data_IF_796850321272
#
_entry.id   IF_796850321272
#
_cell.length_a   1.000
_cell.length_b   1.000
_cell.length_c   1.000
_cell.angle_alpha   90.00
_cell.angle_beta   90.00
_cell.angle_gamma   90.00
#
_symmetry.space_group_name_H-M   'P 1'
#
loop_
_entity.id
_entity.type
_entity.pdbx_description
1 polymer ?
#
# COMPACT_ATOMS: atom_id res chain seq x y z
N UNK A 1 28.41 2.35 11.12
CA UNK A 1 28.38 3.78 10.82
C UNK A 1 29.63 3.81 10.83
N UNK A 2 30.67 5.41 10.76
CA UNK A 2 31.39 5.84 11.18
C UNK A 2 31.12 7.05 12.12
N UNK A 3 31.86 6.72 13.10
CA UNK A 3 31.22 7.28 14.55
C UNK A 3 30.17 6.70 15.40
N UNK A 4 30.44 5.17 15.64
CA UNK A 4 29.79 4.86 16.56
C UNK A 4 29.90 5.20 18.12
N UNK A 5 31.22 5.50 18.15
CA UNK A 5 31.36 5.95 19.98
C UNK A 5 30.78 7.32 20.13
N UNK A 6 30.03 7.84 19.31
CA UNK A 6 29.63 9.33 19.68
C UNK A 6 27.62 8.81 20.71
N UNK A 7 27.15 7.61 20.26
CA UNK A 7 26.06 7.30 20.56
C UNK A 7 25.79 6.01 21.86
N UNK A 8 24.98 6.49 22.25
CA UNK A 8 24.81 5.67 23.54
C UNK A 8 23.17 5.15 22.69
N UNK A 9 23.74 3.52 22.57
CA UNK A 9 22.22 2.79 22.18
C UNK A 9 21.75 2.00 22.97
N UNK A 10 20.51 1.74 23.23
CA UNK A 10 19.91 1.19 23.98
C UNK A 10 18.99 0.27 23.40
N UNK A 11 18.70 -0.63 24.03
CA UNK A 11 17.66 -1.52 23.94
C UNK A 11 16.97 -2.64 24.79
N UNK A 12 15.73 -2.20 24.57
CA UNK A 12 14.37 -2.81 25.39
C UNK A 12 14.05 -4.20 25.15
N UNK A 13 14.56 -5.17 25.88
CA UNK A 13 14.03 -6.28 25.88
C UNK A 13 12.70 -6.90 26.44
N UNK A 14 11.48 -7.23 25.59
CA UNK A 14 10.15 -7.21 27.02
C UNK A 14 10.53 -8.21 28.12
N UNK A 15 11.24 -9.10 27.92
CA UNK A 15 11.73 -10.46 28.76
C UNK A 15 12.18 -9.72 30.08
N UNK A 16 13.37 -8.86 30.08
CA UNK A 16 13.88 -8.18 31.11
C UNK A 16 12.96 -6.88 31.82
N UNK A 17 12.46 -7.00 31.09
CA UNK A 17 11.05 -5.74 31.82
C UNK A 17 10.03 -6.81 32.88
N UNK A 18 9.98 -5.61 34.16
CA UNK A 18 9.12 -6.21 35.05
C UNK A 18 7.85 -5.63 34.69
N UNK A 19 7.30 -4.65 33.68
CA UNK A 19 6.31 -3.72 33.24
C UNK A 19 5.34 -4.70 32.25
N UNK A 20 6.35 -5.46 31.84
CA UNK A 20 6.15 -6.32 30.56
C UNK A 20 5.08 -7.51 31.47
N UNK A 21 3.96 -7.57 30.95
CA UNK A 21 2.88 -8.76 31.23
C UNK A 21 3.47 -10.38 30.80
N UNK A 22 3.98 -11.46 31.34
CA UNK A 22 4.65 -12.35 31.19
C UNK A 22 3.72 -13.37 30.36
N UNK A 23 2.46 -12.97 30.50
CA UNK A 23 1.42 -13.96 29.78
C UNK A 23 1.50 -13.70 28.39
N UNK A 24 1.98 -12.25 27.81
CA UNK A 24 2.00 -11.85 26.47
C UNK A 24 2.94 -12.32 25.78
N UNK A 25 3.99 -12.21 26.86
CA UNK A 25 5.58 -13.34 26.27
C UNK A 25 5.31 -14.65 26.13
N UNK A 26 4.68 -15.10 26.96
CA UNK A 26 4.44 -16.78 26.49
C UNK A 26 3.34 -16.57 25.29
N UNK A 27 2.19 -16.11 25.16
CA UNK A 27 0.95 -16.17 23.86
C UNK A 27 1.81 -15.82 22.24
N UNK A 28 3.19 -15.01 22.87
CA UNK A 28 3.50 -14.66 21.27
C UNK A 28 4.81 -15.80 21.09
N UNK A 29 5.46 -16.35 22.58
CA UNK A 29 6.58 -17.65 22.00
C UNK A 29 5.67 -18.96 21.38
N UNK A 30 4.40 -19.12 21.96
CA UNK A 30 3.47 -19.91 21.49
C UNK A 30 3.12 -20.27 20.53
N UNK A 31 2.66 -18.75 19.88
CA UNK A 31 1.90 -18.43 18.51
C UNK A 31 2.61 -18.60 17.60
N UNK A 32 4.34 -18.02 17.81
CA UNK A 32 5.54 -17.43 16.71
C UNK A 32 6.77 -18.56 16.40
N UNK A 33 6.75 -19.03 18.03
CA UNK A 33 8.17 -19.80 18.49
C UNK A 33 9.40 -18.53 18.58
N UNK A 34 9.75 -19.06 19.59
CA UNK A 34 10.96 -17.83 20.02
C UNK A 34 11.97 -17.70 18.95
N UNK A 35 12.74 -18.28 18.19
CA UNK A 35 13.18 -18.07 16.96
C UNK A 35 12.46 -17.33 15.57
N UNK A 36 11.74 -16.83 15.96
CA UNK A 36 10.86 -16.25 14.87
C UNK A 36 10.95 -14.76 14.56
N UNK A 37 11.07 -14.03 13.19
CA UNK A 37 11.17 -12.52 13.42
C UNK A 37 10.31 -11.92 14.20
N UNK A 38 9.11 -12.30 13.86
CA UNK A 38 7.82 -11.86 15.49
C UNK A 38 8.22 -11.65 16.72
N UNK A 39 8.99 -12.47 17.57
CA UNK A 39 9.23 -12.34 18.53
C UNK A 39 10.18 -11.91 19.26
N UNK A 40 11.38 -12.16 17.80
CA UNK A 40 12.65 -11.23 17.98
C UNK A 40 12.76 -9.55 18.24
N UNK A 41 11.50 -9.11 17.15
CA UNK A 41 11.24 -7.95 17.21
C UNK A 41 10.34 -6.80 18.31
N UNK A 42 9.01 -8.11 18.64
CA UNK A 42 7.95 -7.44 19.19
C UNK A 42 8.28 -7.93 20.83
N UNK A 43 9.54 -8.90 21.12
CA UNK A 43 9.25 -9.21 22.45
C UNK A 43 11.31 -8.69 22.64
N UNK A 44 12.19 -9.00 21.67
CA UNK A 44 13.36 -9.24 22.13
C UNK A 44 14.09 -8.26 21.41
N UNK A 45 12.95 -6.98 21.13
CA UNK A 45 13.61 -5.72 20.65
C UNK A 45 14.79 -5.62 19.48
N UNK A 46 14.96 -6.68 19.04
CA UNK A 46 16.04 -6.90 17.74
C UNK A 46 15.61 -6.72 16.54
N UNK A 47 16.33 -5.95 15.52
CA UNK A 47 16.06 -5.86 14.10
C UNK A 47 15.68 -7.45 14.09
N UNK A 48 14.86 -7.80 12.82
CA UNK A 48 14.92 -9.11 11.86
C UNK A 48 16.31 -9.59 11.17
N UNK A 49 16.24 -10.78 11.45
CA UNK A 49 17.35 -11.35 10.57
C UNK A 49 17.05 -11.05 8.88
N UNK A 50 17.91 -10.79 8.60
CA UNK A 50 17.81 -10.65 7.18
C UNK A 50 17.97 -12.30 6.55
N UNK A 51 17.29 -12.85 5.88
CA UNK A 51 16.95 -13.85 5.04
C UNK A 51 17.26 -13.49 3.48
N UNK A 52 18.53 -14.00 3.03
CA UNK A 52 18.13 -13.63 1.33
C UNK A 52 17.16 -13.74 0.48
N UNK A 53 15.98 -14.25 1.16
CA UNK A 53 14.76 -14.40 0.29
C UNK A 53 14.07 -12.91 0.67
N UNK A 54 15.00 -12.25 1.40
CA UNK A 54 13.64 -10.88 2.09
C UNK A 54 14.27 -9.50 0.40
N UNK A 55 12.40 -9.58 0.48
CA UNK A 55 12.00 -8.46 -0.71
C UNK A 55 12.39 -7.22 -0.57
N UNK A 56 12.00 -6.54 1.07
CA UNK A 56 12.77 -5.18 1.24
C UNK A 56 13.18 -5.05 2.40
N UNK A 57 14.44 -5.16 2.95
CA UNK A 57 15.54 -4.87 3.66
C UNK A 57 14.73 -3.96 4.84
N UNK A 58 15.01 -4.24 5.94
CA UNK A 58 14.42 -3.12 7.06
C UNK A 58 15.28 -2.08 6.86
N UNK A 59 16.63 -1.90 6.42
CA UNK A 59 17.01 -0.46 6.60
C UNK A 59 16.61 0.20 5.63
N UNK A 60 16.01 -0.37 4.39
CA UNK A 60 15.31 0.86 2.94
C UNK A 60 13.94 1.00 3.58
N UNK A 61 13.06 0.73 4.34
CA UNK A 61 11.58 0.07 4.99
C UNK A 61 11.94 2.07 5.66
N UNK A 62 13.32 1.58 7.01
CA UNK A 62 13.27 3.05 7.97
C UNK A 62 13.84 4.30 7.08
N UNK A 63 14.81 3.88 6.36
CA UNK A 63 15.11 5.43 4.97
C UNK A 63 14.01 5.73 4.53
N UNK A 64 12.95 4.92 4.02
CA UNK A 64 11.95 5.38 3.34
C UNK A 64 11.40 6.08 4.38
N UNK A 65 11.11 5.85 5.93
CA UNK A 65 9.93 6.51 6.98
C UNK A 65 10.88 7.84 7.02
N UNK A 66 12.24 7.95 7.02
CA UNK A 66 13.28 8.93 7.50
C UNK A 66 13.49 10.24 6.19
N UNK A 67 12.77 10.11 4.84
CA UNK A 67 12.95 10.55 4.03
C UNK A 67 11.64 11.41 3.74
N UNK A 68 12.15 12.85 4.00
CA UNK A 68 11.36 14.38 3.60
C UNK A 68 11.59 14.04 1.90
N UNK A 69 10.26 14.15 1.51
CA UNK A 69 10.17 13.46 0.04
C UNK A 69 8.36 14.63 -0.19
N UNK A 70 8.97 15.71 -1.09
CA UNK A 70 7.71 16.26 -1.35
C UNK A 70 7.13 16.07 -2.90
N UNK A 71 6.16 15.57 -2.96
CA UNK A 71 5.40 15.61 -4.00
C UNK A 71 5.08 16.46 -5.47
N UNK A 72 5.28 15.72 -6.21
CA UNK A 72 5.12 17.08 -7.82
C UNK A 72 3.40 17.50 -7.54
N UNK A 73 3.38 18.91 -7.83
CA UNK A 73 2.31 18.71 -8.76
C UNK A 73 1.57 18.62 -9.85
N UNK A 74 2.64 17.35 -10.38
CA UNK A 74 2.22 16.71 -12.27
C UNK A 74 1.76 15.24 -11.14
N UNK A 75 2.67 14.78 -10.08
CA UNK A 75 3.03 13.55 -9.74
C UNK A 75 1.17 13.01 -9.32
N UNK A 76 0.85 11.81 -10.09
CA UNK A 76 -0.27 11.36 -9.87
C UNK A 76 -0.61 10.83 -8.62
N UNK A 77 -1.79 11.00 -7.96
CA UNK A 77 -2.79 10.51 -7.03
C UNK A 77 -3.51 9.57 -6.83
N UNK A 78 -2.68 8.31 -6.57
CA UNK A 78 -3.14 7.27 -6.76
C UNK A 78 -3.39 6.17 -5.89
N UNK A 79 -4.51 5.51 -5.46
CA UNK A 79 -4.98 4.84 -4.79
C UNK A 79 -5.30 2.92 -4.58
N UNK A 80 -4.48 2.36 -3.81
CA UNK A 80 -4.72 1.18 -3.93
C UNK A 80 -5.65 0.52 -2.52
N UNK A 81 -6.98 -0.20 -2.88
CA UNK A 81 -8.19 -0.49 -2.15
C UNK A 81 -7.77 -1.80 -1.79
N UNK A 82 -6.85 -2.69 -1.03
CA UNK A 82 -7.17 -3.84 -0.19
C UNK A 82 -8.97 -3.96 0.45
N UNK A 83 -9.62 -5.34 0.12
CA UNK A 83 -10.57 -5.40 0.66
C UNK A 83 -10.74 -6.77 1.56
N UNK A 84 -11.10 -6.35 3.30
CA UNK A 84 -11.19 -7.91 3.86
C UNK A 84 -12.99 -7.55 4.40
N UNK A 85 -13.32 -8.91 4.75
CA UNK A 85 -14.28 -9.11 5.14
C UNK A 85 -15.12 -9.22 6.15
N UNK A 86 -14.40 -8.28 7.11
CA UNK A 86 -14.85 -8.16 8.70
C UNK A 86 -13.90 -8.99 9.90
N UNK A 87 -13.10 -10.01 9.08
CA UNK A 87 -11.88 -10.71 9.73
C UNK A 87 -10.69 -9.98 9.75
N UNK A 88 -10.53 -9.88 8.06
CA UNK A 88 -9.44 -9.17 7.80
C UNK A 88 -10.01 -7.41 7.76
N UNK A 89 -9.15 -6.49 7.80
CA UNK A 89 -9.50 -5.24 7.52
C UNK A 89 -9.12 -4.90 6.08
N UNK A 90 -10.48 -3.75 5.90
CA UNK A 90 -9.89 -3.34 4.38
C UNK A 90 -9.54 -2.20 4.44
N UNK A 91 -8.39 -1.40 3.60
CA UNK A 91 -7.10 -1.03 3.45
C UNK A 91 -7.02 -0.06 2.62
N UNK A 92 -7.03 1.18 2.52
CA UNK A 92 -6.98 2.19 1.13
C UNK A 92 -5.32 2.81 1.47
N UNK A 93 -4.52 2.51 0.55
CA UNK A 93 -3.59 2.91 0.57
C UNK A 93 -3.13 4.16 -0.35
N UNK A 94 -2.88 5.69 -0.02
CA UNK A 94 -3.16 6.97 -1.37
C UNK A 94 -1.67 6.90 -1.33
N UNK A 95 -1.08 7.23 -2.15
CA UNK A 95 0.30 7.47 -2.69
C UNK A 95 0.01 8.96 -3.90
N UNK A 96 1.21 10.04 -3.81
CA UNK A 96 0.93 10.69 -4.57
C UNK A 96 2.28 10.69 -5.24
N UNK A 97 3.03 10.51 -6.67
CA UNK A 97 4.11 10.14 -6.73
C UNK A 97 5.54 9.39 -5.69
N UNK A 98 6.35 9.43 -5.30
CA UNK A 98 6.91 8.81 -4.50
C UNK A 98 6.52 9.00 -3.04
N UNK A 99 5.46 10.03 -2.83
CA UNK A 99 4.95 9.66 -1.30
C UNK A 99 3.70 9.34 -0.97
N UNK A 100 4.16 8.25 0.14
CA UNK A 100 2.72 7.27 0.40
C UNK A 100 1.99 8.48 2.09
N UNK A 101 0.98 8.48 1.80
CA UNK A 101 0.35 8.94 2.99
C UNK A 101 -0.43 7.91 4.06
N UNK A 102 -0.44 8.51 4.91
CA UNK A 102 -1.59 7.59 6.23
C UNK A 102 -2.47 6.85 5.71
N UNK A 103 -2.50 5.76 6.41
CA UNK A 103 -3.73 3.93 5.54
C UNK A 103 -4.87 4.87 6.10
N UNK A 104 -5.82 4.54 5.52
CA UNK A 104 -7.40 4.72 6.07
C UNK A 104 -7.48 3.29 5.94
N UNK A 105 -8.14 3.11 7.35
CA UNK A 105 -8.71 1.29 7.59
C UNK A 105 -10.09 1.44 7.97
N UNK A 106 -10.93 -0.15 7.57
CA UNK A 106 -12.40 0.20 7.70
C UNK A 106 -12.10 -1.40 8.07
N UNK A 107 -13.29 -2.24 8.93
CA UNK A 107 -13.17 -3.47 9.49
C UNK A 107 -14.24 -4.12 9.20
N UNK A 108 -15.54 -3.38 8.49
CA UNK A 108 -16.69 -3.60 8.21
C UNK A 108 -17.00 -5.38 7.49
N UNK A 109 -17.72 -6.33 7.80
CA UNK A 109 -17.93 -7.55 7.29
C UNK A 109 -18.89 -7.12 5.83
N UNK A 110 -19.60 -5.91 5.75
CA UNK A 110 -20.62 -5.47 4.97
C UNK A 110 -19.91 -4.60 4.06
N UNK A 111 -19.79 -5.51 2.63
CA UNK A 111 -19.07 -4.70 1.36
C UNK A 111 -19.97 -3.74 1.07
N UNK A 112 -21.13 -3.56 1.21
CA UNK A 112 -22.33 -1.69 0.56
C UNK A 112 -21.63 -0.84 2.18
N UNK A 113 -20.78 -0.89 2.86
CA UNK A 113 -20.34 0.09 3.80
C UNK A 113 -18.66 0.64 3.59
N UNK A 114 -18.13 -0.84 3.36
CA UNK A 114 -16.89 -0.95 2.82
C UNK A 114 -16.85 0.22 0.82
N UNK A 115 -17.63 -0.16 0.41
CA UNK A 115 -17.88 0.50 -0.75
C UNK A 115 -18.35 1.93 -0.36
N UNK A 116 -19.55 2.48 0.15
CA UNK A 116 -19.40 3.86 0.62
C UNK A 116 -18.41 4.70 1.30
N UNK A 117 -17.50 3.93 2.24
CA UNK A 117 -16.77 4.46 3.01
C UNK A 117 -15.71 4.99 1.96
N UNK A 118 -14.98 3.95 0.70
CA UNK A 118 -14.21 4.09 -0.30
C UNK A 118 -14.68 5.04 -0.92
N UNK A 119 -16.13 5.11 -1.28
CA UNK A 119 -16.39 6.42 -2.20
C UNK A 119 -16.58 7.61 -1.75
N UNK A 120 -16.66 7.49 -0.16
CA UNK A 120 -16.55 8.91 0.34
C UNK A 120 -14.97 9.59 0.35
N UNK A 121 -13.93 8.78 0.39
CA UNK A 121 -12.88 8.85 0.05
C UNK A 121 -12.19 9.36 -1.54
N UNK A 122 -13.01 8.42 -2.14
CA UNK A 122 -12.46 8.86 -3.80
C UNK A 122 -12.70 10.21 -3.91
N UNK A 123 -14.22 10.41 -3.38
CA UNK A 123 -14.82 12.43 -3.74
C UNK A 123 -14.43 13.13 -3.33
N UNK A 124 -13.77 13.18 -1.77
CA UNK A 124 -12.93 13.57 -1.04
C UNK A 124 -12.32 14.13 -1.58
N UNK A 125 -11.05 12.98 -1.93
CA UNK A 125 -9.46 13.51 -2.62
C UNK A 125 -9.62 13.57 -4.09
N UNK A 126 -10.24 12.91 -4.87
CA UNK A 126 -10.44 12.80 -6.40
C UNK A 126 -8.90 12.33 -6.72
N UNK A 127 -8.54 11.22 -6.23
CA UNK A 127 -8.12 10.92 -7.52
C UNK A 127 -7.31 10.55 -8.83
N UNK A 128 -6.75 10.37 -9.22
CA UNK A 128 -6.52 10.20 -10.62
C UNK A 128 -6.79 8.74 -10.93
N UNK A 129 -6.53 7.42 -10.09
CA UNK A 129 -6.97 6.10 -10.29
C UNK A 129 -6.97 5.51 -9.05
N UNK A 130 -8.10 4.86 -8.72
CA UNK A 130 -7.72 3.61 -8.12
C UNK A 130 -8.00 2.55 -8.53
N UNK A 131 -7.55 1.53 -7.59
CA UNK A 131 -7.05 0.00 -8.48
C UNK A 131 -7.41 -0.60 -6.79
N UNK A 132 -8.48 -1.63 -6.96
CA UNK A 132 -9.19 -2.50 -6.51
C UNK A 132 -8.55 -3.95 -6.30
N UNK A 133 -8.65 -4.67 -5.02
CA UNK A 133 -7.91 -5.90 -5.36
C UNK A 133 -9.48 -6.20 -5.51
N UNK A 134 -9.43 -7.80 -6.90
CA UNK A 134 -10.89 -7.95 -7.00
C UNK A 134 -10.50 -9.30 -6.60
N UNK A 135 -9.90 -9.68 -5.77
CA UNK A 135 -10.02 -11.21 -4.89
C UNK A 135 -10.88 -10.89 -4.02
N UNK A 136 -11.52 -12.17 -3.72
CA UNK A 136 -12.51 -12.28 -2.78
C UNK A 136 -13.45 -11.30 -2.90
N UNK A 137 -13.49 -10.60 -1.79
CA UNK A 137 -15.57 -9.86 -1.90
C UNK A 137 -14.87 -8.41 -2.66
N UNK A 138 -13.74 -8.27 -3.26
CA UNK A 138 -13.47 -7.14 -3.87
C UNK A 138 -13.84 -7.00 -5.01
N UNK A 139 -14.15 -7.87 -5.75
CA UNK A 139 -14.87 -7.72 -6.99
C UNK A 139 -16.25 -7.11 -7.29
N UNK A 140 -16.74 -7.28 -6.40
CA UNK A 140 -18.44 -6.24 -5.57
C UNK A 140 -18.47 -4.97 -5.29
N UNK A 141 -17.31 -5.04 -4.50
CA UNK A 141 -16.65 -3.64 -3.99
C UNK A 141 -16.54 -2.43 -5.08
N UNK A 142 -15.89 -3.18 -5.97
CA UNK A 142 -15.15 -3.10 -7.09
C UNK A 142 -16.06 -2.71 -8.05
N UNK A 143 -17.40 -3.05 -8.69
CA UNK A 143 -18.42 -3.17 -9.57
C UNK A 143 -19.19 -1.98 -9.16
N UNK A 144 -19.43 -1.84 -7.69
CA UNK A 144 -19.97 -0.97 -6.93
C UNK A 144 -19.49 1.08 -7.09
N UNK A 145 -18.32 0.49 -6.58
CA UNK A 145 -17.47 1.64 -6.92
C UNK A 145 -17.29 1.90 -8.60
N UNK A 146 -17.13 1.27 -9.08
CA UNK A 146 -17.11 1.90 -11.01
C UNK A 146 -18.26 2.22 -11.19
N UNK A 147 -19.27 1.56 -11.04
CA UNK A 147 -21.01 2.11 -11.66
C UNK A 147 -20.95 3.64 -10.93
N UNK A 148 -20.74 3.58 -9.61
CA UNK A 148 -20.49 5.23 -9.05
C UNK A 148 -19.67 6.44 -9.66
N UNK A 149 -18.38 5.63 -9.70
CA UNK A 149 -17.18 6.61 -9.87
C UNK A 149 -16.48 6.63 -10.99
N UNK A 150 -17.16 5.41 -12.32
CA UNK A 150 -16.66 5.57 -13.52
C UNK A 150 -15.41 5.19 -13.75
N UNK A 151 -14.40 5.71 -14.80
CA UNK A 151 -13.47 5.13 -15.36
C UNK A 151 -11.91 5.27 -14.43
N UNK A 152 -12.46 6.06 -13.35
CA UNK A 152 -11.02 6.44 -12.18
C UNK A 152 -11.25 4.66 -11.23
N UNK A 153 -12.06 4.12 -11.56
CA UNK A 153 -11.93 3.09 -10.51
C UNK A 153 -11.46 1.58 -11.48
N UNK A 154 -10.57 0.92 -11.43
CA UNK A 154 -9.98 -0.15 -12.14
C UNK A 154 -10.03 -1.25 -11.48
N UNK A 155 -10.23 -2.31 -12.21
CA UNK A 155 -10.08 -4.11 -10.97
C UNK A 155 -8.54 -4.28 -11.26
N UNK A 156 -8.02 -4.66 -10.43
CA UNK A 156 -7.07 -5.27 -10.07
C UNK A 156 -6.64 -6.39 -9.77
N UNK A 157 -6.62 -7.36 -10.61
CA UNK A 157 -6.36 -9.25 -9.94
C UNK A 157 -5.31 -9.20 -10.32
N UNK A 158 -4.71 -9.22 -8.93
CA UNK A 158 -3.20 -9.60 -8.64
C UNK A 158 -2.57 -11.21 -9.11
N UNK A 159 -3.60 -12.64 -9.59
CA UNK A 159 -3.09 -13.19 -10.02
C UNK A 159 -2.77 -13.68 -11.08
N UNK A 160 -3.49 -12.40 -12.13
CA UNK A 160 -3.36 -12.74 -13.51
C UNK A 160 -1.80 -12.56 -14.33
N UNK A 161 -1.43 -12.84 -15.16
CA UNK A 161 -0.17 -13.02 -16.05
C UNK A 161 0.57 -11.74 -15.91
N UNK A 162 1.58 -11.48 -15.33
CA UNK A 162 2.39 -10.09 -15.33
C UNK A 162 2.45 -9.77 -17.05
N UNK A 163 3.32 -7.97 -16.68
CA UNK A 163 3.63 -7.89 -18.25
C UNK A 163 4.59 -8.04 -18.59
N UNK A 164 5.62 -8.35 -17.94
CA UNK A 164 6.99 -9.55 -17.95
C UNK A 164 6.90 -10.93 -17.50
N UNK A 165 6.16 -11.49 -18.15
CA UNK A 165 5.55 -12.58 -17.61
C UNK A 165 7.23 -14.18 -17.94
N UNK A 166 8.21 -13.61 -18.43
CA UNK A 166 9.90 -14.11 -18.22
C UNK A 166 10.20 -14.02 -16.95
N UNK A 167 9.96 -12.67 -16.42
CA UNK A 167 10.49 -12.37 -14.86
C UNK A 167 9.88 -12.82 -13.26
N UNK A 168 8.39 -12.07 -14.07
CA UNK A 168 7.67 -12.36 -12.81
C UNK A 168 6.78 -13.60 -12.97
N UNK A 169 5.87 -14.06 -11.87
CA UNK A 169 5.55 -15.40 -12.10
C UNK A 169 3.68 -15.00 -12.01
N UNK A 170 3.87 -13.99 -11.77
CA UNK A 170 2.08 -13.14 -11.80
C UNK A 170 2.15 -11.66 -11.21
N UNK A 171 0.75 -11.08 -11.61
CA UNK A 171 1.16 -9.49 -11.52
C UNK A 171 1.47 -8.61 -9.78
N UNK A 172 0.64 -9.72 -9.01
CA UNK A 172 1.36 -9.28 -7.68
C UNK A 172 3.15 -9.87 -7.60
N UNK A 173 3.85 -10.54 -7.78
CA UNK A 173 5.18 -10.08 -8.00
C UNK A 173 5.54 -9.09 -8.83
N UNK A 174 5.34 -8.60 -9.84
CA UNK A 174 5.47 -7.53 -10.56
C UNK A 174 5.16 -5.77 -9.83
N UNK A 175 4.04 -6.03 -9.35
CA UNK A 175 3.49 -4.72 -8.41
C UNK A 175 4.73 -4.72 -7.15
N UNK A 176 4.57 -5.71 -6.62
CA UNK A 176 5.66 -5.91 -5.08
C UNK A 176 7.29 -5.46 -5.61
N UNK A 177 7.62 -6.22 -6.87
CA UNK A 177 9.18 -5.82 -7.42
C UNK A 177 9.06 -4.33 -7.75
N UNK A 178 8.23 -3.56 -8.21
CA UNK A 178 7.98 -2.22 -8.26
C UNK A 178 8.42 -1.55 -7.19
N UNK A 179 7.61 -1.68 -6.36
CA UNK A 179 7.51 -1.30 -5.09
C UNK A 179 8.95 -1.60 -4.17
N UNK A 180 9.90 -2.78 -4.40
CA UNK A 180 11.02 -2.76 -4.09
C UNK A 180 11.71 -1.97 -4.57
N UNK A 181 12.21 -1.94 -6.09
CA UNK A 181 12.88 -0.72 -6.61
C UNK A 181 12.67 0.62 -6.39
N UNK A 182 11.09 0.95 -5.52
CA UNK A 182 11.79 2.55 -4.84
C UNK A 182 11.83 2.44 -3.55
N UNK A 183 12.40 1.50 -2.94
CA UNK A 183 12.81 1.50 -1.81
C UNK A 183 14.63 1.27 -2.08
N UNK A 184 14.71 0.56 -2.94
CA UNK A 184 16.21 0.44 -3.39
C UNK A 184 16.89 1.51 -3.79
N UNK A 185 16.27 2.22 -4.83
CA UNK A 185 16.52 3.48 -5.41
C UNK A 185 16.60 4.73 -4.20
N UNK A 186 15.62 4.39 -3.04
CA UNK A 186 15.77 5.71 -1.86
C UNK A 186 14.63 6.52 -3.09
N UNK A 187 13.63 5.87 -3.22
CA UNK A 187 12.70 7.06 -4.48
C UNK A 187 11.55 7.43 -2.94
N UNK A 188 11.04 6.29 -2.16
CA UNK A 188 9.71 6.48 -1.43
C UNK A 188 10.25 6.96 -0.26
N UNK A 189 8.68 7.80 0.11
CA UNK A 189 8.25 8.03 1.39
C UNK A 189 7.71 7.71 2.00
N UNK A 190 7.59 6.58 3.21
CA UNK A 190 6.26 6.12 3.84
C UNK A 190 6.02 7.14 5.08
N UNK A 191 4.64 6.45 5.30
CA UNK A 191 4.46 6.87 7.11
C UNK A 191 5.27 6.65 7.94
N UNK A 192 5.37 6.89 8.98
CA UNK A 192 5.42 5.90 10.63
C UNK A 192 4.42 5.08 10.58
N UNK A 193 4.10 3.77 10.33
CA UNK A 193 3.33 3.27 10.53
C UNK A 193 3.63 1.46 10.98
N UNK A 194 3.59 0.92 11.87
CA UNK A 194 4.21 -0.11 12.56
C UNK A 194 3.71 -1.29 12.21
N UNK A 195 2.34 -1.23 11.38
CA UNK A 195 1.65 -2.54 11.28
C UNK A 195 2.14 -2.68 9.37
N UNK A 196 2.50 -1.43 8.33
CA UNK A 196 3.51 -1.39 7.10
C UNK A 196 4.55 -1.64 7.39
N UNK A 197 5.54 -1.28 8.37
CA UNK A 197 6.34 -2.03 8.63
C UNK A 197 6.40 -3.93 9.11
N UNK A 198 5.69 -4.06 9.56
CA UNK A 198 5.95 -5.25 9.91
C UNK A 198 5.37 -6.39 8.89
N UNK A 199 4.59 -5.99 8.12
CA UNK A 199 4.20 -6.65 6.93
C UNK A 199 5.20 -6.52 5.58
N UNK A 200 5.90 -5.19 5.56
CA UNK A 200 6.61 -5.08 4.72
C UNK A 200 8.22 -5.84 5.00
N UNK A 201 8.58 -6.04 6.25
CA UNK A 201 9.81 -6.57 6.85
C UNK A 201 9.90 -8.55 6.80
N UNK A 202 8.56 -9.03 6.89
CA UNK A 202 7.75 -9.98 6.17
C UNK A 202 8.01 -10.01 5.21
N UNK A 203 8.30 -9.57 3.92
CA UNK A 203 7.89 -9.84 2.75
C UNK A 203 8.69 -10.53 2.35
N UNK A 204 8.86 -11.89 1.43
CA UNK A 204 9.85 -12.60 0.64
C UNK A 204 9.47 -13.00 -0.27
N UNK A 205 10.36 -13.18 -1.09
CA UNK A 205 10.64 -13.61 -2.86
C UNK A 205 10.87 -15.37 -2.87
N UNK A 206 10.31 -15.97 -3.31
CA UNK A 206 10.81 -17.58 -4.03
C UNK A 206 10.78 -17.77 -5.24
N UNK A 207 11.70 -18.58 -6.11
CA UNK A 207 11.82 -18.69 -7.60
C UNK A 207 10.88 -19.95 -7.85
N UNK A 208 9.79 -19.77 -8.81
CA UNK A 208 9.33 -20.76 -9.65
C UNK A 208 9.58 -20.92 -10.94
N UNK A 209 10.17 -21.98 -11.10
CA UNK A 209 10.56 -22.11 -12.48
C UNK A 209 11.40 -20.81 -13.16
N UNK A 210 12.50 -20.47 -12.26
CA UNK A 210 13.05 -18.84 -12.66
C UNK A 210 12.29 -17.86 -12.91
N UNK A 211 10.91 -17.95 -12.61
CA UNK A 211 10.22 -16.65 -12.25
C UNK A 211 9.80 -15.98 -10.91
N UNK A 212 10.23 -14.65 -10.42
CA UNK A 212 9.71 -14.07 -9.06
C UNK A 212 8.25 -14.57 -8.84
N UNK A 213 8.09 -15.06 -7.42
CA UNK A 213 7.07 -15.14 -7.32
C UNK A 213 7.03 -14.75 -5.22
N UNK A 214 6.16 -13.81 -5.16
CA UNK A 214 5.84 -13.21 -3.84
C UNK A 214 5.47 -14.30 -3.11
N UNK A 215 5.51 -14.50 -1.75
CA UNK A 215 5.39 -15.69 -0.54
C UNK A 215 4.26 -15.78 -0.52
N UNK A 216 2.80 -16.30 -0.31
CA UNK A 216 1.76 -16.40 -0.31
C UNK A 216 1.13 -15.79 0.80
N UNK A 217 0.09 -14.77 0.90
CA UNK A 217 -0.35 -14.47 1.89
C UNK A 217 -0.75 -15.64 3.59
N UNK A 218 -0.77 -16.55 3.13
CA UNK A 218 -1.11 -18.05 4.27
C UNK A 218 0.48 -17.66 5.08
N UNK A 219 1.23 -17.19 3.96
CA UNK A 219 2.54 -17.57 4.99
C UNK A 219 3.48 -16.58 5.72
N UNK A 220 3.43 -15.33 5.07
CA UNK A 220 3.53 -14.50 5.50
C UNK A 220 2.70 -13.93 7.16
N UNK A 221 0.91 -14.34 6.98
CA UNK A 221 0.13 -14.58 7.92
C UNK A 221 0.61 -15.40 9.37
N UNK A 222 1.28 -16.40 9.10
CA UNK A 222 1.64 -17.59 10.35
C UNK A 222 3.23 -16.82 10.29
N UNK A 223 3.56 -15.90 9.95
CA UNK A 223 5.12 -15.42 10.10
C UNK A 223 4.81 -14.22 11.23
N UNK A 224 3.88 -13.26 11.10
CA UNK A 224 3.76 -12.20 11.20
C UNK A 224 2.31 -11.84 12.30
N UNK A 225 1.30 -13.06 12.28
CA UNK A 225 0.31 -13.23 12.83
C UNK A 225 -0.77 -12.36 12.62
N UNK A 226 -0.80 -11.70 11.35
CA UNK A 226 -2.14 -10.76 10.47
C UNK A 226 -1.35 -10.52 9.30
N UNK A 227 -2.87 -10.32 8.53
CA UNK A 227 -2.72 -9.86 7.01
C UNK A 227 -2.23 -8.81 6.63
N UNK A 228 -0.99 -9.08 5.32
CA UNK A 228 -0.62 -7.77 4.98
C UNK A 228 -1.47 -6.77 4.06
N UNK A 229 -2.28 -6.39 5.00
CA UNK A 229 -3.33 -5.63 3.97
C UNK A 229 -2.85 -4.17 3.81
N UNK A 230 -1.88 -3.38 4.63
CA UNK A 230 -1.36 -2.40 4.51
C UNK A 230 -0.19 -2.73 3.16
N UNK A 231 0.57 -3.70 2.96
CA UNK A 231 1.45 -3.53 2.17
C UNK A 231 0.97 -4.64 1.00
N UNK A 232 -0.12 -4.65 0.86
CA UNK A 232 -1.34 -5.06 -0.48
C UNK A 232 -1.63 -4.13 -0.76
N UNK A 233 -2.26 -3.40 -0.55
CA UNK A 233 -2.98 -1.72 -0.70
C UNK A 233 -1.93 -1.10 -1.21
N UNK A 234 -0.79 -0.69 -0.76
CA UNK A 234 0.12 0.00 -0.98
C UNK A 234 1.19 -0.78 -2.45
N UNK A 235 0.99 -2.19 -2.40
CA UNK A 235 1.51 -2.56 -3.48
C UNK A 235 0.53 -2.21 -4.63
N UNK A 236 -0.77 -2.69 -4.54
CA UNK A 236 -1.73 -2.08 -5.60
C UNK A 236 -1.52 -1.19 -6.34
N UNK A 237 -1.22 0.49 -5.62
CA UNK A 237 -0.72 1.58 -6.34
C UNK A 237 0.54 1.47 -7.38
N UNK A 238 1.00 0.12 -7.49
CA UNK A 238 2.27 -0.22 -8.35
C UNK A 238 2.07 -1.46 -9.56
N UNK A 239 0.68 -1.66 -8.98
CA UNK A 239 -0.04 -2.77 -10.32
C UNK A 239 0.23 -1.95 -12.03
N UNK A 240 0.19 -0.98 -12.22
CA UNK A 240 0.73 -0.48 -13.41
C UNK A 240 1.65 0.85 -13.07
N UNK A 241 2.57 0.77 -14.56
CA UNK A 241 3.61 2.54 -14.26
C UNK A 241 3.04 3.64 -13.65
N UNK A 242 3.36 4.21 -13.72
CA UNK A 242 2.48 5.62 -13.66
C UNK A 242 2.20 6.35 -14.28
N UNK A 243 3.30 5.92 -15.98
CA UNK A 243 2.91 6.75 -16.36
C UNK A 243 1.23 6.58 -17.15
N UNK A 244 0.90 5.02 -17.01
CA UNK A 244 -0.14 4.73 -17.02
C UNK A 244 -1.59 5.52 -16.19
N UNK A 245 -0.87 6.00 -15.45
CA UNK A 245 -2.40 6.59 -14.50
C UNK A 245 -3.19 7.67 -15.50
N UNK A 246 -3.94 7.54 -16.19
CA UNK A 246 -4.84 8.94 -16.92
C UNK A 246 -4.70 9.93 -16.50
N UNK A 247 -4.19 10.88 -16.22
CA UNK A 247 -4.24 12.25 -15.68
C UNK A 247 -5.57 12.32 -16.87
N UNK A 248 -6.94 12.39 -15.93
CA UNK A 248 -8.14 13.23 -16.10
C UNK A 248 -7.76 14.73 -15.47
N UNK A 249 -6.58 15.29 -16.62
CA UNK A 249 -6.30 16.49 -16.92
C UNK A 249 -8.18 16.81 -17.56
N UNK A 250 -8.68 17.54 -16.38
CA UNK A 250 -9.82 18.14 -16.73
C UNK A 250 -9.38 19.12 -17.80
N UNK A 251 -9.55 18.97 -19.20
CA UNK A 251 -9.79 19.95 -20.23
C UNK A 251 -11.50 19.80 -20.11
N UNK A 252 -11.68 20.56 -19.20
CA UNK A 252 -12.70 22.00 -19.03
C UNK A 252 -12.12 23.15 -19.85
N UNK A 253 -12.35 22.68 -21.13
CA UNK A 253 -12.74 24.00 -21.95
C UNK A 253 -13.30 24.75 -20.82
N UNK A 254 -12.63 25.79 -20.81
CA UNK A 254 -13.17 27.08 -20.28
C UNK A 254 -13.80 27.65 -21.22
N UNK A 255 -15.00 27.36 -21.65
CA UNK A 255 -16.24 27.76 -22.47
C UNK A 255 -16.45 29.06 -21.63
N UNK A 256 -15.66 29.93 -22.03
CA UNK A 256 -16.24 30.94 -21.73
C UNK A 256 -17.43 31.32 -23.03
N UNK A 257 -18.68 30.96 -22.00
CA UNK A 257 -19.73 31.34 -22.58
C UNK A 257 -19.03 32.93 -22.87
N UNK A 258 -19.21 33.47 -23.88
CA UNK A 258 -19.22 35.08 -24.69
C UNK A 258 -20.69 34.96 -24.39
N UNK A 259 -21.45 36.25 -23.70
CA UNK A 259 -22.51 36.70 -23.38
C UNK A 259 -23.10 36.67 -25.41
N UNK A 260 -24.33 35.79 -25.40
CA UNK A 260 -24.81 35.83 -26.36
C UNK A 260 -25.21 37.60 -26.73
N UNK A 261 -24.91 37.98 -27.38
CA UNK A 261 -25.02 38.96 -27.97
C UNK A 261 -26.23 39.03 -29.13
N UNK A 262 -27.32 38.62 -28.56
CA UNK A 262 -28.98 38.27 -29.51
C UNK A 262 -29.90 39.27 -29.06
N UNK A 263 -30.31 39.86 -29.52
CA UNK A 263 -30.37 40.72 -31.10
C UNK A 263 -31.47 42.25 -31.29
N UNK A 264 -31.03 43.25 -32.09
CA UNK A 264 -31.94 43.74 -32.38
C UNK A 264 -33.29 44.80 -31.99
N UNK A 265 -33.06 46.17 -32.69
CA UNK A 265 -33.87 46.91 -32.84
C UNK A 265 -33.52 48.53 -32.57
N UNK A 266 -33.30 49.48 -33.14
CA UNK A 266 -34.71 49.82 -34.53
C UNK A 266 -33.81 50.80 -35.19
N UNK A 267 -33.88 50.56 -36.89
CA UNK A 267 -33.64 52.00 -37.26
C UNK A 267 -34.93 53.03 -37.45
N UNK A 268 -34.64 54.73 -37.44
CA UNK A 268 -35.70 55.33 -37.49
C UNK A 268 -35.16 56.42 -37.00
N UNK A 269 -34.68 56.99 -37.79
CA UNK A 269 -34.34 59.54 -37.71
C UNK A 269 -33.42 59.78 -38.07
#
# INVERSE_FOLDING_TARGET
>A
YKHGERWTTFRWNAEDSELVDRAQIERLEEDYGRDSNTYRVKVLGLPPVSDEQTLIPWDWIQDAIRRPVEPLATDALIKGLDCGAGGNKSVIATRKGPLVYPFKRNNSADSVQVANWAGNDIDAERPDVVRVDTIGIGWAIEGMLREKKGSVVEAADARRMSDEPDKYYNKRAEMYWRLREQHERGAISLPDDPDLMDQLGAMKCEFVKSKIKIVDKKKIMHEIGHSPDEAEALALTYFYPDTMASRITASRHRTERSPSRSATAWMAG
#
